data_IF_047885654969
#
_entry.id   IF_047885654969
#
_cell.length_a   1.000
_cell.length_b   1.000
_cell.length_c   1.000
_cell.angle_alpha   90.00
_cell.angle_beta   90.00
_cell.angle_gamma   90.00
#
_symmetry.space_group_name_H-M   'P 1'
#
loop_
_entity.id
_entity.type
_entity.pdbx_description
1 polymer ?
#
# COMPACT_ATOMS: atom_id res chain seq x y z
N UNK A 1 -21.59 -25.30 -6.39
CA UNK A 1 -20.29 -25.51 -5.64
C UNK A 1 -19.63 -25.39 -4.10
N UNK A 2 -19.75 -25.49 -2.98
CA UNK A 2 -19.48 -24.98 -1.57
C UNK A 2 -18.11 -25.52 -1.69
N UNK A 3 -17.84 -24.55 -1.40
CA UNK A 3 -15.93 -25.09 -1.44
C UNK A 3 -16.01 -25.25 0.48
N UNK A 4 -15.59 -26.91 0.03
CA UNK A 4 -14.85 -27.46 1.48
C UNK A 4 -14.29 -26.37 2.46
N UNK A 5 -14.55 -25.69 3.33
CA UNK A 5 -13.64 -24.89 3.90
C UNK A 5 -13.25 -25.82 4.85
N UNK A 6 -12.17 -25.67 5.32
CA UNK A 6 -11.52 -26.22 6.39
C UNK A 6 -11.98 -25.95 7.87
N UNK A 7 -12.60 -26.73 8.40
CA UNK A 7 -12.90 -26.46 9.72
C UNK A 7 -11.82 -26.88 10.71
N UNK A 8 -11.04 -27.35 10.83
CA UNK A 8 -10.09 -27.56 11.66
C UNK A 8 -9.66 -26.55 12.57
N UNK A 9 -9.78 -26.33 14.01
CA UNK A 9 -9.20 -25.30 14.39
C UNK A 9 -7.74 -25.31 14.44
N UNK A 10 -7.04 -24.48 14.43
CA UNK A 10 -5.71 -24.11 14.42
C UNK A 10 -4.72 -24.89 15.44
N UNK A 11 -3.79 -25.62 15.30
CA UNK A 11 -3.00 -26.18 16.64
C UNK A 11 -2.63 -25.29 18.13
N UNK A 12 -2.89 -23.73 17.53
CA UNK A 12 -2.51 -22.60 18.74
C UNK A 12 -3.56 -21.62 19.09
N UNK A 13 -4.67 -22.21 18.37
CA UNK A 13 -5.67 -20.92 18.62
C UNK A 13 -7.16 -21.08 17.99
N UNK A 14 -8.58 -20.64 18.78
CA UNK A 14 -9.63 -21.45 18.96
C UNK A 14 -10.15 -20.72 17.50
N UNK A 15 -9.41 -20.04 16.36
CA UNK A 15 -9.44 -19.45 15.24
C UNK A 15 -9.92 -20.33 14.48
N UNK A 16 -10.96 -20.64 13.35
CA UNK A 16 -10.63 -21.84 12.19
C UNK A 16 -9.68 -21.13 11.11
N UNK A 17 -9.41 -21.41 9.97
CA UNK A 17 -9.07 -21.15 8.60
C UNK A 17 -9.23 -20.95 8.00
N UNK A 18 -11.09 -20.15 7.85
CA UNK A 18 -11.90 -19.77 7.31
C UNK A 18 -11.79 -18.51 8.23
N UNK A 19 -11.47 -18.06 9.30
CA UNK A 19 -11.54 -16.98 10.02
C UNK A 19 -10.36 -16.08 9.84
N UNK A 20 -9.38 -16.62 9.51
CA UNK A 20 -7.77 -16.53 9.32
C UNK A 20 -7.65 -16.06 8.07
N UNK A 21 -8.26 -16.22 7.04
CA UNK A 21 -8.03 -16.13 5.43
C UNK A 21 -8.91 -14.87 5.07
N UNK A 22 -10.23 -14.57 6.22
CA UNK A 22 -11.02 -13.47 6.00
C UNK A 22 -10.39 -12.59 6.30
N UNK A 23 -9.41 -12.54 7.59
CA UNK A 23 -8.35 -11.31 8.51
C UNK A 23 -7.62 -11.12 7.53
N UNK A 24 -6.75 -12.06 6.83
CA UNK A 24 -5.78 -11.62 6.04
C UNK A 24 -6.15 -10.66 4.70
N UNK A 25 -7.56 -11.24 4.12
CA UNK A 25 -7.73 -10.40 2.95
C UNK A 25 -8.58 -9.19 2.97
N UNK A 26 -8.50 -8.98 4.45
CA UNK A 26 -8.97 -7.74 5.28
C UNK A 26 -8.31 -6.94 5.57
N UNK A 27 -7.13 -7.27 6.35
CA UNK A 27 -5.58 -6.45 6.16
C UNK A 27 -5.33 -5.91 4.61
N UNK A 28 -5.19 -7.07 3.57
CA UNK A 28 -4.21 -6.69 2.58
C UNK A 28 -5.19 -5.73 2.17
N UNK A 29 -6.18 -5.43 2.16
CA UNK A 29 -6.77 -4.76 1.60
C UNK A 29 -6.84 -3.24 1.88
N UNK A 30 -6.64 -3.37 3.48
CA UNK A 30 -6.52 -1.93 4.21
C UNK A 30 -5.01 -1.74 3.83
N UNK A 31 -3.92 -2.53 3.75
CA UNK A 31 -3.09 -2.19 3.27
C UNK A 31 -2.66 -1.49 2.03
N UNK A 32 -3.46 -1.87 1.09
CA UNK A 32 -3.18 -1.68 -0.47
C UNK A 32 -4.43 -0.01 -0.46
N UNK A 33 -5.21 -0.04 0.12
CA UNK A 33 -6.22 1.38 0.16
C UNK A 33 -5.36 2.49 0.81
N UNK A 34 -4.51 1.49 1.62
CA UNK A 34 -3.35 2.98 2.28
C UNK A 34 -2.26 3.62 1.92
N UNK A 35 -1.45 2.54 1.07
CA UNK A 35 -0.47 2.36 0.30
C UNK A 35 -1.12 3.73 -1.11
N UNK A 36 -2.28 3.26 -2.01
CA UNK A 36 -3.12 4.28 -2.54
C UNK A 36 -2.78 5.94 -2.25
N UNK A 37 -3.80 5.53 -0.59
CA UNK A 37 -4.02 7.05 0.04
C UNK A 37 -2.62 8.12 -0.39
N UNK A 38 -1.52 7.40 0.51
CA UNK A 38 -0.72 7.99 0.41
C UNK A 38 0.15 8.80 -0.87
N UNK A 39 0.32 7.24 -1.91
CA UNK A 39 0.62 8.24 -2.65
C UNK A 39 0.10 9.19 -3.64
N UNK A 40 -1.50 9.16 -3.47
CA UNK A 40 -2.27 10.42 -4.12
C UNK A 40 -2.32 11.09 -3.02
N UNK A 41 -1.86 11.97 -1.95
CA UNK A 41 -1.74 12.66 -0.94
C UNK A 41 -0.39 13.61 -1.23
N UNK A 42 0.79 12.43 -1.28
CA UNK A 42 1.99 13.24 -2.31
C UNK A 42 1.71 13.54 -3.21
N UNK A 43 1.23 12.66 -4.24
CA UNK A 43 1.11 13.75 -5.86
C UNK A 43 0.35 14.35 -6.07
N UNK A 44 -0.49 15.10 -4.95
CA UNK A 44 -1.30 16.25 -5.28
C UNK A 44 -0.17 17.22 -4.98
N UNK A 45 0.14 16.76 -3.88
CA UNK A 45 1.50 17.82 -3.30
C UNK A 45 2.18 18.53 -4.12
N UNK A 46 2.78 17.62 -4.82
CA UNK A 46 3.74 17.77 -6.03
C UNK A 46 3.67 17.96 -7.09
N UNK A 47 2.30 18.16 -7.40
CA UNK A 47 1.87 18.30 -8.72
C UNK A 47 1.49 19.90 -8.45
N UNK A 48 1.07 20.42 -7.10
CA UNK A 48 0.73 21.54 -6.93
C UNK A 48 2.28 22.66 -6.69
N UNK A 49 3.08 21.75 -6.26
CA UNK A 49 4.58 22.93 -6.32
C UNK A 49 4.55 22.77 -7.84
N UNK A 50 4.31 21.41 -8.62
CA UNK A 50 4.62 21.64 -10.29
C UNK A 50 3.87 23.21 -10.90
N UNK A 51 2.50 22.93 -10.50
CA UNK A 51 2.21 24.10 -11.23
C UNK A 51 2.19 25.85 -10.44
N UNK A 52 2.60 25.61 -9.04
CA UNK A 52 3.20 26.67 -8.57
C UNK A 52 4.63 27.29 -9.10
N UNK A 53 4.90 26.22 -10.07
CA UNK A 53 6.55 26.73 -10.69
C UNK A 53 7.47 26.62 -9.57
N UNK A 54 7.64 26.09 -8.29
CA UNK A 54 8.47 25.55 -7.43
C UNK A 54 9.13 24.23 -7.71
N UNK A 55 8.78 23.75 -8.60
CA UNK A 55 9.32 22.30 -9.05
C UNK A 55 9.59 22.24 -11.00
N UNK A 56 10.52 21.79 -11.29
CA UNK A 56 10.48 21.92 -12.75
C UNK A 56 9.68 20.13 -12.83
N UNK A 57 9.89 20.61 -14.47
CA UNK A 57 8.99 19.09 -15.22
C UNK A 57 10.17 17.98 -14.93
N UNK A 58 11.27 18.24 -14.88
CA UNK A 58 12.25 17.08 -15.00
C UNK A 58 12.13 16.49 -13.58
N UNK A 59 12.23 17.64 -12.36
CA UNK A 59 12.22 17.13 -11.23
C UNK A 59 10.86 16.36 -10.73
N UNK A 60 9.70 16.70 -11.44
CA UNK A 60 8.69 16.13 -11.29
C UNK A 60 8.54 14.53 -12.07
N UNK A 61 9.03 14.35 -13.11
CA UNK A 61 9.37 13.31 -14.21
C UNK A 61 9.99 12.20 -12.94
N UNK A 62 10.96 12.97 -12.42
CA UNK A 62 11.93 12.27 -11.88
C UNK A 62 11.48 11.61 -10.41
N UNK A 63 10.75 12.31 -9.47
CA UNK A 63 9.92 12.12 -8.38
C UNK A 63 8.76 11.32 -8.90
N UNK A 64 8.20 11.58 -9.70
CA UNK A 64 6.90 10.40 -10.20
C UNK A 64 7.12 8.99 -10.63
N UNK A 65 8.77 8.81 -11.71
CA UNK A 65 9.36 7.72 -11.62
C UNK A 65 9.60 6.93 -9.79
N UNK A 66 10.46 7.51 -9.26
CA UNK A 66 10.72 7.17 -8.37
C UNK A 66 9.76 6.53 -7.35
N UNK A 67 8.74 7.21 -6.92
CA UNK A 67 7.17 7.11 -6.29
C UNK A 67 6.72 5.97 -6.69
N UNK A 68 6.41 5.39 -8.22
CA UNK A 68 5.65 4.22 -8.68
C UNK A 68 6.67 3.43 -8.10
N UNK A 69 8.19 3.40 -8.30
CA UNK A 69 8.92 1.86 -7.83
C UNK A 69 9.08 1.83 -6.47
N UNK A 70 8.43 3.17 -5.71
CA UNK A 70 8.27 2.87 -3.98
C UNK A 70 6.98 2.34 -3.39
N UNK A 71 6.05 2.15 -5.08
CA UNK A 71 4.21 1.86 -4.30
C UNK A 71 4.70 0.50 -5.01
N UNK A 72 5.12 0.10 -6.20
CA UNK A 72 5.18 -1.48 -6.26
C UNK A 72 5.98 -2.32 -5.63
N UNK A 73 6.91 -1.39 -4.80
CA UNK A 73 7.61 -2.29 -3.82
C UNK A 73 7.29 -2.35 -2.43
N UNK A 74 5.87 -1.19 -2.28
CA UNK A 74 4.94 -1.68 -1.06
C UNK A 74 4.05 -2.86 -1.63
N UNK A 75 3.36 -2.52 -2.68
CA UNK A 75 2.04 -3.52 -3.19
C UNK A 75 3.14 -4.94 -2.98
N UNK A 76 4.37 -4.71 -3.57
CA UNK A 76 4.68 -6.49 -3.24
C UNK A 76 4.90 -7.07 -1.68
N UNK A 77 4.77 -5.91 -0.57
CA UNK A 77 5.10 -6.15 0.61
C UNK A 77 6.59 -6.63 0.94
N UNK A 78 7.89 -6.37 -0.33
CA UNK A 78 8.91 -5.23 0.09
C UNK A 78 9.46 -4.68 0.61
N UNK A 79 8.30 -3.73 1.22
CA UNK A 79 8.51 -2.18 2.26
C UNK A 79 7.17 -2.35 2.91
N UNK A 80 7.75 -1.78 4.33
CA UNK A 80 6.16 -1.82 5.13
C UNK A 80 5.66 -0.35 4.77
N UNK A 81 4.10 -0.01 5.01
CA UNK A 81 3.90 1.14 4.85
C UNK A 81 4.45 2.50 5.44
N UNK A 82 4.87 2.48 6.65
CA UNK A 82 5.65 3.47 7.88
C UNK A 82 6.75 3.53 7.07
N UNK A 83 7.42 2.68 6.35
CA UNK A 83 8.50 3.02 5.66
C UNK A 83 7.90 3.71 4.34
N UNK A 84 6.97 3.50 3.47
CA UNK A 84 6.67 3.86 2.34
C UNK A 84 6.38 5.44 2.75
N UNK A 85 5.50 6.03 3.63
CA UNK A 85 4.93 6.97 3.98
C UNK A 85 6.60 8.67 4.22
N UNK A 86 7.09 7.27 4.80
CA UNK A 86 8.66 8.57 5.52
C UNK A 86 9.41 8.33 4.34
N UNK A 87 9.34 7.79 3.46
CA UNK A 87 10.09 7.77 1.92
C UNK A 87 9.12 9.31 0.85
N UNK A 88 8.16 8.91 1.20
CA UNK A 88 7.34 9.72 0.48
C UNK A 88 6.98 11.22 0.93
N UNK A 89 7.81 11.41 2.75
CA UNK A 89 7.77 12.64 2.95
C UNK A 89 6.49 13.30 3.51
N UNK A 90 5.44 11.84 3.62
CA UNK A 90 4.42 12.37 4.15
C UNK A 90 4.28 12.44 5.99
#
# INVERSE_FOLDING_TARGET
MSAEYCERPVKYGEQHCREIGSHKRYDDKCKNESIWLAYNRADKTHFARYLKRKMTTAQFEQWSRYTVELRQKAENSEMELADYQKELRI
#
